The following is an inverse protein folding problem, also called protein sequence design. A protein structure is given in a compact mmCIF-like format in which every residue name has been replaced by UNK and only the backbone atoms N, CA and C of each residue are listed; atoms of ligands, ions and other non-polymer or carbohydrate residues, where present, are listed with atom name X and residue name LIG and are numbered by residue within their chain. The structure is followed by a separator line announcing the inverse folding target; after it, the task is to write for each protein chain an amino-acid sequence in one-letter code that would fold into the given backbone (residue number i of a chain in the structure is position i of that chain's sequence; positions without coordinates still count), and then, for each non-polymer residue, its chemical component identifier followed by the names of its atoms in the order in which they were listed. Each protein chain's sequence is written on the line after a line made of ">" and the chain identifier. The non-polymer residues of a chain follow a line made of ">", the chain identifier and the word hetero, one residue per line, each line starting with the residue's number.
data_IF_229574858474
#
_entry.id   IF_229574858474
#
_cell.length_a   1.000
_cell.length_b   1.000
_cell.length_c   1.000
_cell.angle_alpha   90.00
_cell.angle_beta   90.00
_cell.angle_gamma   90.00
#
_symmetry.space_group_name_H-M   'P 1'
#
loop_
_entity.id
_entity.type
_entity.pdbx_description
1 polymer ?
#
# COMPACT_ATOMS: atom_id res chain seq x y z
N UNK A 1 8.42 1.71 54.41
CA UNK A 1 7.76 2.24 55.57
C UNK A 1 8.13 3.72 54.77
N UNK A 2 6.66 4.74 54.87
CA UNK A 2 6.96 5.70 55.06
C UNK A 2 6.73 6.29 53.96
N UNK A 3 5.43 7.31 53.00
CA UNK A 3 4.56 8.07 53.30
C UNK A 3 5.01 9.49 53.91
N UNK A 4 4.74 9.87 52.43
CA UNK A 4 3.98 11.78 52.99
C UNK A 4 3.47 11.94 51.08
N UNK A 5 2.19 12.26 50.18
CA UNK A 5 1.40 12.94 50.55
C UNK A 5 1.25 14.57 51.18
N UNK A 6 1.03 15.20 50.26
CA UNK A 6 0.20 16.54 50.19
C UNK A 6 -0.99 16.89 49.34
N UNK A 7 -1.68 17.90 49.72
CA UNK A 7 -2.82 18.15 49.07
C UNK A 7 -2.79 19.47 48.20
N UNK A 8 -2.83 19.23 46.91
CA UNK A 8 -4.02 19.82 45.99
C UNK A 8 -5.06 20.97 46.55
N UNK A 9 -5.30 22.21 45.50
CA UNK A 9 -6.05 22.97 45.69
C UNK A 9 -6.43 23.84 43.92
N UNK A 10 -7.63 23.99 44.13
CA UNK A 10 -8.59 24.38 42.90
C UNK A 10 -9.28 25.59 43.47
N UNK A 11 -9.43 26.71 42.81
CA UNK A 11 -10.90 27.55 42.37
C UNK A 11 -10.44 29.17 42.13
N UNK A 12 -11.11 29.39 40.49
CA UNK A 12 -11.88 30.20 40.22
C UNK A 12 -11.28 31.58 40.72
N UNK A 13 -11.50 32.90 39.61
CA UNK A 13 -12.32 33.64 39.12
C UNK A 13 -12.53 34.29 38.13
N UNK A 14 -13.26 35.17 37.07
CA UNK A 14 -13.24 36.36 36.45
C UNK A 14 -14.86 36.89 36.05
N UNK A 15 -14.60 37.75 35.42
CA UNK A 15 -14.46 39.21 34.95
C UNK A 15 -14.66 40.07 36.08
N UNK A 16 -15.12 41.39 35.06
CA UNK A 16 -15.45 41.88 34.04
C UNK A 16 -15.16 43.81 34.18
N UNK A 17 -14.24 44.29 33.45
CA UNK A 17 -14.57 45.17 32.31
C UNK A 17 -15.17 47.08 32.74
N UNK A 18 -14.98 47.86 31.71
CA UNK A 18 -15.50 48.79 31.08
C UNK A 18 -14.65 50.19 32.24
N UNK A 19 -14.01 51.15 30.62
CA UNK A 19 -14.25 52.84 30.46
C UNK A 19 -13.49 53.19 29.14
N UNK A 20 -13.23 53.39 28.51
CA UNK A 20 -14.80 54.35 27.55
C UNK A 20 -13.73 55.84 28.03
N UNK A 21 -13.58 57.07 27.10
CA UNK A 21 -13.77 57.11 25.67
C UNK A 21 -12.99 58.60 25.09
N UNK A 22 -13.06 59.29 24.22
CA UNK A 22 -12.48 60.33 24.12
C UNK A 22 -12.00 60.57 22.24
N UNK A 23 -12.97 61.67 21.87
CA UNK A 23 -12.86 62.20 20.67
C UNK A 23 -12.39 63.47 20.36
N UNK A 24 -11.59 63.77 19.76
CA UNK A 24 -11.25 65.06 18.34
C UNK A 24 -10.85 64.64 17.12
N UNK A 25 -10.73 65.44 16.49
CA UNK A 25 -11.36 65.85 15.12
C UNK A 25 -10.59 66.29 13.91
N UNK A 26 -10.88 66.07 12.77
CA UNK A 26 -10.39 66.38 11.38
C UNK A 26 -10.81 68.27 11.39
N UNK A 27 -9.68 68.63 10.29
CA UNK A 27 -10.24 69.32 9.61
C UNK A 27 -9.49 68.89 7.90
N UNK A 28 -10.13 69.23 6.91
CA UNK A 28 -10.13 68.18 5.33
C UNK A 28 -9.25 69.64 4.49
N UNK A 29 -8.47 69.19 3.63
CA UNK A 29 -8.41 69.58 2.26
C UNK A 29 -8.15 68.60 1.07
N UNK A 30 -8.83 68.55 0.06
CA UNK A 30 -7.82 67.98 -1.11
C UNK A 30 -8.15 68.87 -2.43
N UNK A 31 -7.40 68.97 -3.86
CA UNK A 31 -7.12 67.82 -4.35
C UNK A 31 -5.71 67.59 -4.86
N UNK A 32 -5.60 66.45 -5.27
CA UNK A 32 -4.78 66.24 -6.75
C UNK A 32 -4.86 65.26 -7.24
N UNK A 33 -4.96 64.55 -8.55
CA UNK A 33 -5.33 63.73 -9.26
C UNK A 33 -3.85 62.81 -9.97
N UNK A 34 -3.61 61.32 -8.88
CA UNK A 34 -2.97 60.85 -9.77
C UNK A 34 -3.50 59.33 -9.82
N UNK A 35 -3.81 59.39 -11.17
CA UNK A 35 -4.36 58.19 -11.89
C UNK A 35 -2.97 56.86 -11.85
N UNK A 36 -2.80 56.00 -10.31
CA UNK A 36 -2.00 55.04 -10.76
C UNK A 36 -2.59 53.85 -11.04
N UNK A 37 -2.38 53.88 -12.78
CA UNK A 37 -2.47 52.42 -13.40
C UNK A 37 -1.89 51.13 -12.69
N UNK A 38 -2.77 50.16 -11.55
CA UNK A 38 -2.37 49.04 -11.05
C UNK A 38 -2.87 48.20 -12.37
N UNK A 39 -1.29 47.98 -13.08
CA UNK A 39 -0.96 47.22 -13.82
C UNK A 39 -0.87 46.27 -12.75
N UNK A 40 -2.11 45.39 -12.82
CA UNK A 40 -2.00 43.70 -12.57
C UNK A 40 -1.02 42.78 -13.21
N UNK A 41 0.44 42.29 -12.36
CA UNK A 41 0.84 41.99 -12.67
C UNK A 41 0.62 40.41 -12.13
N UNK A 42 -0.75 39.93 -12.70
CA UNK A 42 -0.73 38.61 -12.53
C UNK A 42 0.56 38.05 -12.34
N UNK A 43 1.24 37.55 -10.97
CA UNK A 43 2.69 36.95 -11.25
C UNK A 43 2.55 35.50 -11.77
N UNK A 44 3.15 35.38 -12.88
CA UNK A 44 2.88 33.34 -13.17
C UNK A 44 2.61 32.45 -12.53
N UNK A 45 1.70 32.18 -11.82
CA UNK A 45 1.30 30.86 -10.94
C UNK A 45 2.28 29.54 -11.28
N UNK A 46 3.36 29.83 -10.03
CA UNK A 46 4.14 28.95 -10.78
C UNK A 46 3.77 27.49 -10.72
N UNK A 47 3.77 27.10 -11.80
CA UNK A 47 3.56 26.00 -12.43
C UNK A 47 4.93 24.99 -11.69
N UNK A 48 4.50 24.57 -10.18
CA UNK A 48 5.42 23.63 -9.56
C UNK A 48 5.79 22.27 -10.33
N UNK A 49 6.73 21.82 -10.87
CA UNK A 49 7.55 21.33 -12.00
C UNK A 49 6.49 19.49 -12.28
N UNK A 50 5.60 19.55 -13.02
CA UNK A 50 5.32 18.10 -13.22
C UNK A 50 6.42 17.57 -14.26
N UNK A 51 7.45 17.95 -14.33
CA UNK A 51 8.39 17.49 -15.17
C UNK A 51 9.22 16.00 -14.53
N UNK A 52 9.47 15.28 -14.38
CA UNK A 52 10.43 14.25 -14.20
C UNK A 52 11.94 14.79 -13.89
N UNK A 53 13.00 14.14 -13.28
CA UNK A 53 13.80 14.56 -13.36
C UNK A 53 14.87 13.79 -14.67
N UNK A 54 14.50 13.82 -15.77
CA UNK A 54 14.88 13.09 -16.85
C UNK A 54 16.03 13.23 -17.16
N UNK A 55 17.11 12.15 -17.47
CA UNK A 55 18.59 12.09 -17.45
C UNK A 55 18.87 10.99 -18.62
N UNK A 56 20.18 11.46 -19.75
CA UNK A 56 20.23 11.18 -20.96
C UNK A 56 18.75 11.31 -22.25
N UNK A 57 17.71 12.34 -22.04
CA UNK A 57 16.92 12.14 -22.81
C UNK A 57 16.46 12.97 -23.84
N UNK A 58 16.12 12.94 -24.75
CA UNK A 58 15.62 13.87 -25.58
C UNK A 58 14.27 13.99 -25.57
N UNK A 59 14.32 14.86 -24.56
CA UNK A 59 12.55 15.40 -24.36
C UNK A 59 12.10 16.12 -25.23
N UNK A 60 10.82 15.71 -25.66
CA UNK A 60 9.54 16.94 -26.14
C UNK A 60 8.41 17.12 -24.96
N UNK A 61 8.22 18.19 -24.72
CA UNK A 61 6.74 18.24 -23.98
C UNK A 61 5.83 18.17 -24.58
N UNK A 62 5.11 18.33 -24.42
CA UNK A 62 2.90 18.24 -25.40
C UNK A 62 1.81 18.42 -24.24
N UNK A 63 1.68 19.38 -23.92
CA UNK A 63 0.25 19.78 -23.46
C UNK A 63 -1.45 18.97 -23.96
N UNK A 64 -1.65 18.03 -23.20
CA UNK A 64 -3.05 16.68 -23.41
C UNK A 64 -4.09 17.95 -23.40
N UNK A 65 -4.58 18.28 -24.41
CA UNK A 65 -5.55 19.19 -25.43
C UNK A 65 -6.70 18.94 -25.32
N UNK A 66 -6.57 17.65 -26.06
CA UNK A 66 -7.45 16.68 -26.46
C UNK A 66 -8.06 15.58 -26.18
N UNK A 67 -7.65 15.28 -24.80
CA UNK A 67 -7.51 13.74 -24.11
C UNK A 67 -6.40 13.15 -24.21
N UNK A 68 -6.39 12.38 -23.31
CA UNK A 68 -5.05 11.53 -23.17
C UNK A 68 -4.96 10.57 -23.77
N UNK A 69 -5.89 9.60 -23.85
CA UNK A 69 -5.95 8.56 -24.85
C UNK A 69 -5.92 8.61 -25.99
N UNK A 70 -6.59 9.63 -26.72
CA UNK A 70 -6.49 10.31 -27.95
C UNK A 70 -4.73 10.27 -28.42
N UNK A 71 -4.63 11.75 -27.67
CA UNK A 71 -2.86 11.71 -27.88
C UNK A 71 -2.24 10.62 -27.71
N UNK A 72 -2.17 10.39 -26.99
CA UNK A 72 -1.30 8.71 -26.38
C UNK A 72 -1.00 7.77 -27.60
N UNK A 73 -2.51 7.52 -27.49
CA UNK A 73 -2.91 6.28 -28.93
C UNK A 73 -2.08 7.01 -30.09
N UNK A 74 -2.28 8.44 -30.75
CA UNK A 74 -1.58 9.24 -31.64
C UNK A 74 -0.32 8.88 -31.95
N UNK A 75 0.45 9.46 -30.54
CA UNK A 75 2.13 8.82 -30.21
C UNK A 75 2.33 7.14 -30.92
N UNK A 76 1.63 6.68 -29.81
CA UNK A 76 1.72 5.00 -30.19
C UNK A 76 1.89 4.80 -31.53
N UNK A 77 0.73 5.13 -32.41
CA UNK A 77 0.41 4.63 -34.01
C UNK A 77 1.73 5.02 -34.64
N UNK A 78 2.53 5.88 -34.40
CA UNK A 78 3.60 6.86 -35.54
C UNK A 78 4.80 6.08 -35.02
N UNK A 79 5.06 5.76 -33.76
CA UNK A 79 6.08 5.41 -32.85
C UNK A 79 6.92 4.05 -33.49
N UNK A 80 7.76 4.06 -34.31
CA UNK A 80 8.94 2.96 -35.30
C UNK A 80 9.59 2.80 -34.33
N UNK A 81 10.41 3.38 -33.57
CA UNK A 81 11.74 3.26 -33.54
C UNK A 81 11.69 3.36 -31.72
N UNK A 82 12.48 2.89 -30.80
CA UNK A 82 12.31 2.75 -29.23
C UNK A 82 11.90 4.25 -28.61
N UNK A 83 10.90 4.63 -27.68
CA UNK A 83 11.13 5.75 -27.42
C UNK A 83 10.01 6.09 -26.11
N UNK A 84 10.19 6.70 -25.24
CA UNK A 84 9.46 7.03 -24.05
C UNK A 84 7.96 7.64 -24.06
N UNK A 85 7.00 7.32 -23.83
CA UNK A 85 5.95 8.47 -23.28
C UNK A 85 5.22 8.09 -21.72
N UNK A 86 5.47 9.38 -21.19
CA UNK A 86 5.67 10.30 -19.66
C UNK A 86 4.62 11.07 -19.43
N UNK A 87 4.28 11.05 -18.07
CA UNK A 87 3.37 11.88 -18.01
C UNK A 87 3.74 11.68 -15.88
N UNK A 88 2.90 12.59 -14.96
CA UNK A 88 3.33 12.89 -13.88
C UNK A 88 1.30 12.81 -13.19
N UNK A 89 1.09 12.82 -12.44
CA UNK A 89 -0.07 12.52 -11.54
C UNK A 89 0.05 12.61 -10.15
N UNK A 90 -1.22 12.72 -9.70
CA UNK A 90 -0.96 13.11 -8.15
C UNK A 90 -1.00 11.76 -7.14
N UNK A 91 -0.19 11.59 -6.34
CA UNK A 91 0.10 10.16 -5.81
C UNK A 91 -0.98 9.77 -5.06
N UNK A 92 -1.08 8.94 -4.32
CA UNK A 92 -2.02 8.62 -3.42
C UNK A 92 -1.22 8.78 -1.78
N UNK A 93 -1.79 9.00 -0.91
CA UNK A 93 -0.94 9.50 0.70
C UNK A 93 -0.28 7.97 1.08
N UNK A 94 0.79 8.36 1.29
CA UNK A 94 1.69 7.59 2.18
C UNK A 94 3.76 7.84 1.55
N UNK A 95 4.35 7.39 2.62
CA UNK A 95 5.73 6.91 1.54
C UNK A 95 6.02 6.66 1.24
N UNK A 96 5.78 6.41 -0.39
CA UNK A 96 6.28 5.48 -1.46
C UNK A 96 7.40 6.16 -1.58
N UNK A 97 8.52 5.26 -1.86
CA UNK A 97 10.16 5.50 -2.67
C UNK A 97 10.06 4.30 -3.94
N UNK A 98 10.03 4.68 -5.31
CA UNK A 98 9.73 3.79 -5.92
C UNK A 98 11.19 4.06 -7.23
N UNK A 99 12.42 4.20 -6.33
CA UNK A 99 13.36 4.17 -7.54
C UNK A 99 14.27 2.57 -7.51
N UNK A 100 14.97 2.83 -8.71
CA UNK A 100 15.43 1.68 -8.74
C UNK A 100 16.92 0.66 -8.15
N UNK A 101 16.45 0.78 -7.02
CA UNK A 101 18.17 0.05 -6.11
C UNK A 101 18.10 -1.13 -6.93
N UNK A 102 19.68 -1.03 -7.08
CA UNK A 102 20.42 -2.36 -7.58
C UNK A 102 20.33 -2.89 -6.60
N UNK A 103 20.81 -4.34 -6.88
CA UNK A 103 21.66 -5.13 -5.35
C UNK A 103 22.38 -4.39 -4.47
N UNK A 104 23.35 -3.70 -5.32
CA UNK A 104 24.48 -3.21 -4.32
C UNK A 104 24.00 -2.01 -3.09
N UNK A 105 22.79 -1.32 -3.78
CA UNK A 105 22.65 -0.34 -3.31
C UNK A 105 21.82 -0.05 -1.58
N UNK A 106 20.90 -1.92 -1.58
CA UNK A 106 20.80 -2.39 -0.46
C UNK A 106 20.88 -2.18 0.82
N UNK A 107 22.50 -1.38 0.72
CA UNK A 107 23.31 -1.59 1.68
C UNK A 107 23.22 -0.11 2.07
N UNK A 108 23.20 0.83 1.29
CA UNK A 108 23.15 2.06 1.66
C UNK A 108 22.42 3.14 2.34
N UNK A 109 22.27 3.94 2.63
CA UNK A 109 21.14 4.66 4.27
C UNK A 109 20.28 5.04 2.84
N UNK A 110 18.87 5.58 3.59
CA UNK A 110 17.81 5.81 3.19
C UNK A 110 17.94 6.85 1.76
N UNK A 111 18.67 8.24 2.54
CA UNK A 111 19.01 9.17 1.77
C UNK A 111 20.36 9.33 0.73
N UNK A 112 20.80 7.69 0.61
CA UNK A 112 21.54 7.86 -0.68
C UNK A 112 20.77 6.77 -1.56
N UNK A 113 20.39 6.58 -1.24
CA UNK A 113 18.42 5.78 -2.26
C UNK A 113 17.73 6.35 -3.84
N UNK A 114 17.96 7.96 -3.79
CA UNK A 114 17.65 9.04 -4.65
C UNK A 114 18.48 8.66 -5.82
N UNK A 115 18.89 7.14 -6.41
CA UNK A 115 19.86 6.78 -7.16
C UNK A 115 18.80 7.02 -8.66
N UNK A 116 19.92 7.07 -9.92
CA UNK A 116 19.57 7.08 -10.86
C UNK A 116 19.05 5.64 -11.62
N UNK A 117 17.92 5.84 -11.70
CA UNK A 117 16.92 4.88 -12.19
C UNK A 117 17.08 4.89 -13.77
N UNK A 118 17.48 3.84 -14.46
CA UNK A 118 17.83 3.60 -16.14
C UNK A 118 16.72 2.77 -16.61
N UNK A 119 16.19 3.49 -17.42
CA UNK A 119 14.57 3.09 -17.68
C UNK A 119 15.05 1.38 -18.64
N UNK A 120 15.95 2.06 -19.78
CA UNK A 120 16.49 0.70 -20.49
C UNK A 120 17.33 -0.43 -19.65
N UNK A 121 17.40 -1.49 -19.66
CA UNK A 121 17.71 -2.62 -19.13
C UNK A 121 17.43 -3.83 -19.37
N UNK A 122 17.54 -4.88 -18.30
CA UNK A 122 17.57 -6.12 -18.30
C UNK A 122 16.98 -5.99 -16.90
N UNK A 123 16.10 -5.31 -16.04
CA UNK A 123 15.75 -4.98 -14.74
C UNK A 123 14.23 -4.41 -15.20
N UNK A 124 13.26 -5.16 -15.92
CA UNK A 124 12.02 -4.83 -15.85
C UNK A 124 10.96 -4.86 -14.96
N UNK A 125 11.57 -5.31 -13.29
CA UNK A 125 10.52 -5.01 -12.51
C UNK A 125 10.64 -4.07 -12.30
N UNK A 126 9.35 -3.87 -11.00
CA UNK A 126 9.30 -2.28 -10.36
C UNK A 126 9.66 -2.67 -8.85
N UNK A 127 10.59 -1.87 -8.22
CA UNK A 127 11.33 -2.51 -7.17
C UNK A 127 10.35 -1.38 -5.70
N UNK A 128 9.25 -2.07 -5.73
CA UNK A 128 8.20 -1.16 -4.62
C UNK A 128 8.79 -1.63 -2.73
N UNK A 129 9.36 -0.26 -2.37
CA UNK A 129 9.70 -0.46 -0.97
C UNK A 129 8.80 0.44 -0.29
N UNK A 130 8.06 -0.45 0.96
CA UNK A 130 7.13 0.64 1.97
C UNK A 130 7.78 0.20 3.39
N UNK A 131 8.57 -0.64 3.47
CA UNK A 131 9.61 -0.87 4.53
C UNK A 131 10.48 1.02 5.39
N UNK A 132 9.73 1.02 6.09
CA UNK A 132 10.56 1.76 6.86
C UNK A 132 9.50 2.65 8.10
N UNK A 133 9.24 1.95 9.25
CA UNK A 133 8.48 2.73 10.57
C UNK A 133 10.21 3.86 11.29
N UNK A 134 10.71 3.87 9.72
CA UNK A 134 11.74 5.02 10.29
C UNK A 134 12.41 5.77 9.69
N UNK A 135 11.84 5.89 8.36
CA UNK A 135 12.55 7.00 7.78
C UNK A 135 11.30 8.09 7.45
N UNK A 136 12.22 9.21 8.10
CA UNK A 136 11.27 10.86 7.99
C UNK A 136 11.40 11.03 6.58
N UNK A 137 11.55 10.21 5.69
CA UNK A 137 11.67 10.85 4.32
C UNK A 137 10.27 11.61 3.64
N UNK A 138 11.00 12.15 2.64
CA UNK A 138 10.21 13.19 1.54
C UNK A 138 9.11 13.04 1.38
N UNK A 139 7.78 12.90 1.53
CA UNK A 139 6.38 12.22 1.01
C UNK A 139 6.80 12.42 -0.68
N UNK A 140 6.58 11.83 -1.90
CA UNK A 140 6.21 12.19 -3.14
C UNK A 140 5.31 12.48 -3.30
N UNK A 141 4.66 13.67 -3.79
CA UNK A 141 3.36 13.94 -3.79
C UNK A 141 2.91 13.95 -5.55
N UNK A 142 3.86 13.49 -6.52
CA UNK A 142 3.57 13.00 -7.92
C UNK A 142 3.91 11.87 -8.47
N UNK A 143 3.55 11.04 -8.55
CA UNK A 143 3.69 9.67 -9.05
C UNK A 143 4.40 9.99 -10.81
N UNK A 144 5.16 9.05 -11.59
CA UNK A 144 5.59 9.21 -12.68
C UNK A 144 5.44 7.62 -13.48
N UNK A 145 4.36 7.74 -14.41
CA UNK A 145 3.95 6.94 -15.05
C UNK A 145 4.45 6.83 -16.47
N UNK A 146 5.45 6.26 -16.84
CA UNK A 146 6.39 5.80 -17.68
C UNK A 146 5.32 4.42 -19.37
N UNK A 147 5.53 4.29 -20.46
CA UNK A 147 5.17 3.93 -21.33
C UNK A 147 6.43 3.95 -22.06
N UNK A 148 6.73 2.68 -22.55
CA UNK A 148 7.82 2.11 -23.52
C UNK A 148 7.33 1.82 -24.82
N UNK A 149 7.45 2.43 -25.57
CA UNK A 149 6.86 2.16 -27.03
C UNK A 149 8.14 1.77 -28.00
N UNK A 150 7.54 1.25 -29.17
CA UNK A 150 8.44 0.51 -30.32
C UNK A 150 7.22 -0.19 -31.16
N UNK A 151 7.98 -0.55 -32.55
CA UNK A 151 7.02 -0.83 -33.57
C UNK A 151 5.36 -0.55 -33.34
N UNK A 152 5.25 0.41 -33.27
CA UNK A 152 3.73 0.94 -33.22
C UNK A 152 2.95 0.38 -32.04
N UNK A 153 3.21 -0.07 -30.76
CA UNK A 153 3.15 -0.48 -29.69
C UNK A 153 3.46 -0.79 -28.80
N UNK A 154 2.91 -0.75 -27.34
CA UNK A 154 3.31 -0.64 -25.52
C UNK A 154 4.01 -1.66 -25.46
N UNK A 155 5.35 -2.06 -25.30
CA UNK A 155 5.85 -2.87 -24.75
C UNK A 155 6.19 -3.34 -23.57
N UNK A 156 6.52 -2.22 -22.50
CA UNK A 156 6.14 -1.59 -20.65
C UNK A 156 5.68 -0.86 -20.61
N UNK A 157 5.13 -0.85 -19.38
CA UNK A 157 4.77 0.15 -18.69
C UNK A 157 5.81 0.32 -16.93
N UNK A 158 5.98 0.99 -16.68
CA UNK A 158 6.74 1.40 -15.36
C UNK A 158 6.39 2.65 -14.88
N UNK A 159 6.65 2.38 -13.49
CA UNK A 159 6.03 3.58 -12.55
C UNK A 159 7.16 3.79 -11.53
N UNK A 160 7.83 5.29 -11.11
CA UNK A 160 8.57 5.65 -10.10
C UNK A 160 7.60 7.13 -9.14
N UNK A 161 8.91 7.37 -8.64
CA UNK A 161 8.11 8.84 -7.69
C UNK A 161 9.27 10.12 -8.17
N UNK A 162 8.50 11.32 -8.21
CA UNK A 162 9.43 12.10 -8.16
C UNK A 162 10.95 12.47 -8.12
N UNK A 163 11.20 12.03 -6.84
CA UNK A 163 12.64 12.08 -6.41
C UNK A 163 13.64 11.53 -7.09
N UNK A 164 13.34 10.38 -8.39
CA UNK A 164 13.77 9.15 -8.62
C UNK A 164 14.84 9.93 -9.92
N UNK A 165 15.76 10.40 -10.30
CA UNK A 165 16.63 10.77 -11.33
C UNK A 165 16.13 9.90 -12.32
N UNK A 166 15.72 9.98 -13.86
CA UNK A 166 14.99 9.01 -14.60
C UNK A 166 16.03 8.81 -16.27
N UNK A 167 17.37 7.90 -16.23
CA UNK A 167 18.00 8.05 -17.44
C UNK A 167 17.40 7.37 -18.47
N UNK A 168 17.02 8.13 -19.73
CA UNK A 168 16.19 7.32 -20.69
C UNK A 168 17.43 6.78 -21.90
N UNK A 169 18.80 6.34 -21.05
CA UNK A 169 19.59 5.83 -22.04
C UNK A 169 20.05 6.52 -23.71
N UNK A 170 19.74 8.21 -23.95
CA UNK A 170 19.91 8.45 -25.30
C UNK A 170 18.55 8.49 -25.98
N UNK A 171 17.42 7.98 -25.47
CA UNK A 171 15.94 7.60 -26.23
C UNK A 171 14.85 9.37 -25.73
N UNK A 172 14.13 9.05 -27.12
CA UNK A 172 12.95 9.91 -27.37
C UNK A 172 12.19 10.36 -25.82
N UNK A 173 11.99 10.63 -25.25
CA UNK A 173 10.76 10.94 -24.30
C UNK A 173 9.50 12.12 -24.57
N UNK A 174 8.57 11.66 -25.20
CA UNK A 174 7.51 12.71 -25.07
C UNK A 174 6.51 12.55 -23.33
N UNK A 175 6.99 13.71 -22.49
CA UNK A 175 6.20 14.30 -21.72
C UNK A 175 5.08 14.73 -22.13
N UNK A 176 4.22 14.37 -21.76
CA UNK A 176 3.02 14.73 -21.46
C UNK A 176 2.57 15.79 -19.97
N UNK A 177 1.81 16.72 -20.69
CA UNK A 177 1.94 17.94 -19.09
C UNK A 177 -0.44 17.93 -19.51
N UNK A 178 -0.28 18.32 -18.36
CA UNK A 178 -1.93 18.64 -18.00
C UNK A 178 -3.00 17.85 -17.96
N UNK A 179 -2.16 16.22 -17.62
CA UNK A 179 -2.48 14.97 -17.62
C UNK A 179 -4.04 15.31 -16.56
N UNK A 180 -4.50 15.26 -16.35
CA UNK A 180 -5.78 14.63 -15.63
C UNK A 180 -6.13 13.28 -15.03
N UNK A 181 -5.94 13.06 -13.78
CA UNK A 181 -5.80 11.54 -13.20
C UNK A 181 -6.67 10.69 -13.82
N UNK A 182 -7.97 10.68 -13.53
CA UNK A 182 -9.06 9.68 -14.23
C UNK A 182 -8.47 9.60 -15.88
N UNK A 183 -8.29 10.68 -16.48
CA UNK A 183 -7.87 10.39 -17.86
C UNK A 183 -5.90 9.02 -17.98
N UNK A 184 -5.52 9.33 -16.79
CA UNK A 184 -4.42 8.60 -16.83
C UNK A 184 -5.13 7.09 -16.36
N UNK A 185 -5.98 7.31 -15.63
CA UNK A 185 -6.41 5.60 -14.77
C UNK A 185 -7.53 5.13 -15.64
N UNK A 186 -8.41 6.31 -16.82
CA UNK A 186 -8.82 5.42 -17.93
C UNK A 186 -7.84 4.83 -18.76
N UNK A 187 -7.06 5.16 -19.44
CA UNK A 187 -5.59 4.77 -20.29
C UNK A 187 -4.78 3.69 -19.48
N UNK A 188 -4.51 3.34 -18.34
CA UNK A 188 -4.35 2.82 -17.52
C UNK A 188 -5.30 1.45 -17.69
N UNK A 189 -6.31 1.45 -17.34
CA UNK A 189 -7.27 0.20 -17.26
C UNK A 189 -7.59 -0.24 -18.76
N UNK A 190 -7.35 0.16 -19.51
CA UNK A 190 -7.57 -0.09 -21.32
C UNK A 190 -6.73 -1.48 -21.39
N UNK A 191 -5.09 -1.43 -20.54
CA UNK A 191 -4.13 -2.61 -20.66
C UNK A 191 -4.50 -3.83 -19.61
N UNK A 192 -5.38 -3.34 -18.78
CA UNK A 192 -6.05 -4.46 -18.07
C UNK A 192 -7.09 -5.34 -18.22
N UNK A 193 -7.67 -4.55 -19.59
CA UNK A 193 -9.35 -4.66 -19.86
C UNK A 193 -9.05 -5.20 -21.30
N UNK A 194 -7.86 -5.19 -22.29
CA UNK A 194 -7.41 -5.78 -23.37
C UNK A 194 -7.28 -7.14 -23.48
N UNK A 195 -8.15 -7.39 -24.69
CA UNK A 195 -7.63 -9.03 -25.26
C UNK A 195 -6.49 -9.28 -25.89
N UNK A 196 -5.25 -8.63 -25.19
CA UNK A 196 -3.88 -9.31 -25.42
C UNK A 196 -3.71 -10.68 -24.66
N UNK A 197 -2.88 -11.81 -25.47
CA UNK A 197 -2.36 -12.91 -25.12
C UNK A 197 -2.30 -13.30 -23.92
N UNK A 198 -2.59 -14.11 -23.42
CA UNK A 198 -2.18 -14.47 -22.18
C UNK A 198 -0.66 -15.16 -21.83
N UNK A 199 -0.10 -14.62 -23.53
CA UNK A 199 1.62 -14.40 -23.02
C UNK A 199 2.03 -13.46 -22.10
N UNK A 200 3.29 -13.50 -21.32
CA UNK A 200 3.95 -13.47 -20.50
C UNK A 200 4.11 -11.71 -20.26
N UNK A 201 4.61 -11.07 -21.24
CA UNK A 201 4.12 -9.57 -21.80
C UNK A 201 3.17 -8.90 -21.41
N UNK A 202 1.89 -9.34 -21.74
CA UNK A 202 0.19 -9.32 -21.56
C UNK A 202 0.04 -8.57 -19.99
N UNK A 203 0.27 -10.30 -19.50
CA UNK A 203 0.39 -10.24 -17.99
C UNK A 203 1.32 -8.84 -17.24
N UNK A 204 2.69 -9.08 -17.57
CA UNK A 204 3.18 -7.61 -16.98
C UNK A 204 2.63 -6.43 -17.35
N UNK A 205 1.77 -6.16 -18.40
CA UNK A 205 1.21 -4.64 -18.48
C UNK A 205 0.02 -4.67 -17.79
N UNK A 206 -0.45 -5.83 -17.40
CA UNK A 206 -2.20 -5.65 -16.64
C UNK A 206 -1.78 -5.62 -15.66
N UNK A 207 -0.73 -6.19 -14.86
CA UNK A 207 0.08 -6.21 -13.62
C UNK A 207 1.15 -5.09 -13.37
N UNK A 208 1.38 -4.20 -13.93
CA UNK A 208 1.98 -2.59 -14.24
C UNK A 208 0.84 -1.75 -13.99
N UNK A 209 -0.46 -1.92 -14.86
CA UNK A 209 -1.27 -0.66 -14.75
C UNK A 209 -1.91 -0.64 -13.51
N UNK A 210 -2.64 -2.51 -12.87
CA UNK A 210 -3.13 -2.09 -11.81
C UNK A 210 -1.75 -1.13 -11.02
N UNK A 211 -1.11 -1.54 -10.65
CA UNK A 211 -0.21 -1.07 -9.34
C UNK A 211 0.11 0.24 -9.95
N UNK A 212 -0.27 0.79 -10.73
CA UNK A 212 -0.33 2.12 -11.40
C UNK A 212 -1.32 2.57 -10.98
N UNK A 213 -2.63 2.37 -11.26
CA UNK A 213 -3.90 3.17 -10.44
C UNK A 213 -3.95 2.86 -9.14
N UNK A 214 -3.55 1.57 -8.86
CA UNK A 214 -3.45 2.12 -6.78
C UNK A 214 -2.93 3.29 -6.41
N UNK A 215 -1.52 3.45 -7.13
CA UNK A 215 -0.50 4.90 -6.72
C UNK A 215 -1.30 5.82 -7.06
N UNK A 216 -2.52 6.62 -7.56
CA UNK A 216 -2.90 7.39 -8.22
C UNK A 216 -3.88 8.19 -6.72
N UNK A 217 -3.69 9.30 -6.35
CA UNK A 217 -4.63 10.02 -5.50
C UNK A 217 -6.35 10.15 -5.73
N UNK A 218 -6.51 9.95 -7.32
CA UNK A 218 -8.08 10.41 -7.23
C UNK A 218 -9.27 9.01 -7.18
N UNK A 219 -9.93 9.33 -6.26
CA UNK A 219 -11.01 8.59 -6.14
C UNK A 219 -11.23 7.40 -7.05
N UNK A 220 -11.48 7.92 -8.54
CA UNK A 220 -12.17 6.80 -9.75
C UNK A 220 -10.93 5.94 -9.60
N UNK A 221 -9.75 5.65 -8.82
CA UNK A 221 -8.75 4.55 -8.86
C UNK A 221 -9.57 3.56 -8.32
N UNK A 222 -10.46 3.92 -7.01
CA UNK A 222 -10.87 2.94 -6.09
C UNK A 222 -11.98 2.40 -6.67
N UNK A 223 -13.02 3.28 -7.51
CA UNK A 223 -14.09 2.55 -7.87
C UNK A 223 -13.50 1.28 -9.54
N UNK A 224 -12.42 1.94 -9.75
CA UNK A 224 -11.55 1.08 -10.84
C UNK A 224 -11.13 0.19 -10.55
N UNK A 225 -10.37 -0.37 -9.74
CA UNK A 225 -10.00 -1.29 -8.67
C UNK A 225 -11.34 -2.48 -8.50
N UNK A 226 -12.53 -1.90 -8.02
CA UNK A 226 -13.37 -2.25 -7.41
C UNK A 226 -13.99 -3.16 -8.57
N UNK A 227 -13.88 -2.55 -9.85
CA UNK A 227 -14.20 -3.36 -10.90
C UNK A 227 -13.78 -4.38 -11.79
N UNK A 228 -12.14 -4.40 -11.66
CA UNK A 228 -11.06 -5.30 -11.29
C UNK A 228 -11.01 -6.51 -10.68
N UNK A 229 -11.86 -6.46 -9.32
CA UNK A 229 -12.56 -7.43 -8.33
C UNK A 229 -13.56 -8.71 -8.48
N UNK A 230 -14.36 -8.14 -9.56
CA UNK A 230 -15.79 -8.74 -10.43
C UNK A 230 -15.27 -9.89 -10.67
N UNK A 231 -16.02 -10.95 -9.60
CA UNK A 231 -15.75 -12.24 -9.79
C UNK A 231 -15.78 -13.36 -11.20
N UNK A 232 -16.24 -12.81 -12.20
CA UNK A 232 -16.34 -12.43 -13.73
C UNK A 232 -14.57 -12.61 -14.13
N UNK A 233 -13.86 -11.30 -13.82
CA UNK A 233 -12.93 -11.51 -14.19
C UNK A 233 -11.43 -12.49 -13.43
N UNK A 234 -10.52 -12.74 -14.75
CA UNK A 234 -9.52 -13.81 -14.16
C UNK A 234 -8.95 -13.76 -13.14
N UNK A 235 -8.56 -14.98 -12.31
CA UNK A 235 -8.34 -15.27 -11.43
C UNK A 235 -6.70 -13.65 -10.67
N UNK A 236 -5.69 -14.19 -11.98
CA UNK A 236 -4.50 -13.26 -11.55
C UNK A 236 -4.80 -11.94 -11.60
N UNK A 237 -6.22 -11.27 -12.32
CA UNK A 237 -6.20 -9.48 -12.14
C UNK A 237 -7.05 -9.08 -10.54
N UNK A 238 -8.18 -10.52 -10.42
CA UNK A 238 -8.46 -10.14 -9.33
C UNK A 238 -7.84 -10.28 -8.02
N UNK A 239 -6.40 -11.09 -8.28
CA UNK A 239 -5.81 -11.33 -7.10
C UNK A 239 -5.06 -10.24 -7.13
N UNK A 240 -3.50 -9.26 -7.80
CA UNK A 240 -3.09 -8.38 -7.96
C UNK A 240 -3.93 -7.08 -7.79
N UNK A 241 -5.05 -6.81 -7.88
CA UNK A 241 -6.03 -6.24 -7.33
C UNK A 241 -6.33 -6.26 -6.06
N UNK A 242 -6.43 -7.39 -5.39
CA UNK A 242 -6.36 -7.69 -4.02
C UNK A 242 -5.19 -7.04 -3.25
N UNK A 243 -4.03 -7.67 -3.70
CA UNK A 243 -2.91 -7.01 -3.08
C UNK A 243 -2.48 -5.67 -3.03
N UNK A 244 -3.06 -5.08 -3.72
CA UNK A 244 -2.72 -3.48 -3.83
C UNK A 244 -4.04 -2.46 -3.13
N UNK A 245 -4.95 -3.34 -3.25
CA UNK A 245 -6.50 -2.25 -2.17
C UNK A 245 -5.53 -2.68 -1.05
N UNK A 246 -5.21 -4.24 -0.32
CA UNK A 246 -4.77 -4.10 0.69
C UNK A 246 -3.23 -3.21 1.28
N UNK A 247 -2.42 -3.27 0.77
CA UNK A 247 -1.43 -2.37 0.71
C UNK A 247 -1.53 -1.12 0.58
N UNK A 248 -1.98 -0.44 0.08
CA UNK A 248 -2.48 1.27 -0.69
C UNK A 248 -3.69 1.69 -0.42
N UNK A 249 -5.04 1.08 -0.54
CA UNK A 249 -6.12 1.66 -0.26
C UNK A 249 -6.96 2.07 0.93
N UNK A 250 -6.21 1.95 1.92
CA UNK A 250 -7.15 2.35 3.46
C UNK A 250 -8.25 1.40 3.49
N UNK A 251 -9.21 2.71 4.05
CA UNK A 251 -10.67 1.49 4.36
C UNK A 251 -11.28 1.49 2.84
N UNK A 252 -11.20 2.00 1.87
CA UNK A 252 -11.99 1.46 0.59
C UNK A 252 -11.38 -0.08 0.13
N UNK A 253 -9.88 0.43 0.49
CA UNK A 253 -8.92 -1.19 0.30
C UNK A 253 -9.58 -2.35 1.30
N UNK A 254 -10.05 -2.11 2.45
CA UNK A 254 -10.26 -2.93 3.23
C UNK A 254 -12.34 -3.19 3.34
N UNK A 255 -12.90 -2.19 2.84
CA UNK A 255 -14.23 -2.68 2.59
C UNK A 255 -14.24 -3.50 1.02
N UNK A 256 -13.91 -3.54 -0.12
CA UNK A 256 -13.48 -4.32 -1.01
C UNK A 256 -12.85 -5.41 -0.76
N UNK A 257 -12.15 -5.85 0.00
CA UNK A 257 -11.38 -6.92 0.47
C UNK A 257 -12.37 -7.96 1.41
N UNK A 258 -12.64 -7.32 2.30
CA UNK A 258 -13.76 -7.49 3.35
C UNK A 258 -14.81 -8.71 2.70
N UNK A 259 -15.49 -7.63 1.35
CA UNK A 259 -16.14 -8.08 0.52
C UNK A 259 -15.81 -9.61 -0.16
N UNK A 260 -14.73 -9.58 -0.58
CA UNK A 260 -14.23 -10.37 -1.61
C UNK A 260 -13.75 -11.58 -0.62
N UNK A 261 -13.19 -11.46 0.67
CA UNK A 261 -12.99 -12.80 1.49
C UNK A 261 -14.44 -13.84 1.90
N UNK A 262 -15.45 -13.21 1.94
CA UNK A 262 -16.20 -13.84 2.14
C UNK A 262 -17.25 -14.02 0.65
N UNK A 263 -17.49 -13.40 0.46
CA UNK A 263 -18.33 -13.78 -1.16
C UNK A 263 -17.84 -14.34 -2.63
N UNK A 264 -16.20 -14.36 -2.60
CA UNK A 264 -15.22 -15.10 -4.27
C UNK A 264 -15.68 -16.53 -4.21
N UNK A 265 -15.75 -16.78 -4.86
CA UNK A 265 -16.02 -18.17 -5.49
C UNK A 265 -14.73 -19.30 -5.39
N UNK A 266 -14.02 -18.69 -5.66
CA UNK A 266 -12.53 -18.93 -5.72
C UNK A 266 -12.07 -19.08 -3.98
N UNK A 267 -11.38 -20.11 -3.53
CA UNK A 267 -10.74 -20.05 -2.63
C UNK A 267 -9.03 -19.88 -2.27
N UNK A 268 -8.52 -20.01 -3.65
CA UNK A 268 -7.33 -19.38 -3.62
C UNK A 268 -7.54 -17.59 -3.64
N UNK A 269 -8.84 -17.25 -3.93
CA UNK A 269 -8.86 -15.82 -3.67
C UNK A 269 -9.03 -15.32 -2.80
N UNK A 270 -9.55 -15.86 -2.10
CA UNK A 270 -10.17 -15.64 -0.18
C UNK A 270 -8.75 -15.85 0.45
N UNK A 271 -8.06 -16.91 -0.04
CA UNK A 271 -6.52 -16.88 0.45
C UNK A 271 -5.53 -15.60 0.38
N UNK A 272 -6.03 -14.74 -0.81
CA UNK A 272 -5.40 -14.15 -1.24
C UNK A 272 -5.43 -12.42 -0.65
N UNK A 273 -7.08 -12.41 -0.72
CA UNK A 273 -7.91 -11.94 0.04
C UNK A 273 -6.89 -11.53 1.76
N UNK A 274 -7.05 -12.81 2.33
CA UNK A 274 -6.70 -12.98 3.73
C UNK A 274 -5.19 -12.32 4.04
N UNK A 275 -4.39 -12.49 2.65
CA UNK A 275 -3.28 -11.71 3.04
C UNK A 275 -2.81 -10.64 2.70
N UNK A 276 -3.72 -9.83 1.99
CA UNK A 276 -3.86 -8.43 1.77
C UNK A 276 -4.60 -7.85 2.77
N UNK A 277 -5.58 -8.40 3.61
CA UNK A 277 -5.87 -8.18 5.06
C UNK A 277 -5.05 -7.97 5.89
N UNK A 278 -3.95 -9.09 5.72
CA UNK A 278 -2.77 -8.45 6.71
C UNK A 278 -1.87 -7.80 6.14
N UNK A 279 -1.58 -7.08 4.69
CA UNK A 279 -0.84 -5.67 4.64
C UNK A 279 -1.64 -4.61 5.17
N UNK A 280 -2.64 -4.92 5.39
CA UNK A 280 -4.06 -3.38 5.92
C UNK A 280 -3.39 -3.03 7.17
N UNK A 281 -3.43 -1.79 6.80
CA UNK A 281 -3.20 -0.66 8.07
C UNK A 281 -4.49 -0.55 8.90
N UNK A 282 -5.71 -1.00 8.70
CA UNK A 282 -6.78 -0.30 8.69
C UNK A 282 -7.56 -1.57 9.86
N UNK A 283 -7.34 -1.45 10.89
CA UNK A 283 -7.62 -1.86 12.65
C UNK A 283 -8.59 -3.48 12.37
N UNK A 284 -9.50 -3.10 11.77
CA UNK A 284 -10.82 -3.63 11.47
C UNK A 284 -10.15 -4.86 10.32
N UNK A 285 -9.37 -4.69 10.15
CA UNK A 285 -9.10 -5.49 9.06
C UNK A 285 -8.37 -7.21 9.89
N UNK A 286 -7.97 -7.26 10.76
CA UNK A 286 -7.57 -7.82 12.41
C UNK A 286 -9.22 -8.76 12.13
N UNK A 287 -10.32 -8.00 12.19
CA UNK A 287 -11.24 -8.65 12.66
C UNK A 287 -11.96 -9.61 11.51
N UNK A 288 -11.79 -8.95 10.54
CA UNK A 288 -12.16 -9.96 8.84
C UNK A 288 -11.32 -11.30 8.98
N UNK A 289 -10.21 -10.83 9.53
CA UNK A 289 -9.53 -12.52 9.14
C UNK A 289 -9.52 -13.61 10.48
N UNK A 290 -10.22 -12.74 11.97
CA UNK A 290 -10.73 -13.69 12.41
C UNK A 290 -12.06 -14.36 12.41
N UNK A 291 -12.98 -13.78 11.45
CA UNK A 291 -14.12 -14.22 11.34
C UNK A 291 -13.55 -15.32 9.70
N UNK A 292 -13.25 -14.76 8.88
CA UNK A 292 -12.10 -15.89 7.96
C UNK A 292 -11.64 -16.95 8.64
N UNK A 293 -10.90 -16.88 9.76
CA UNK A 293 -10.37 -18.23 10.18
C UNK A 293 -11.42 -19.07 10.80
N UNK A 294 -12.50 -18.57 11.82
CA UNK A 294 -13.99 -18.98 11.69
C UNK A 294 -14.37 -19.97 10.68
N UNK A 295 -14.88 -19.08 10.17
CA UNK A 295 -16.08 -19.37 9.18
C UNK A 295 -16.05 -19.80 7.59
N UNK A 296 -14.64 -19.02 6.99
CA UNK A 296 -14.83 -19.94 5.69
C UNK A 296 -14.87 -21.48 5.57
N UNK A 297 -15.78 -21.93 4.33
CA UNK A 297 -16.13 -23.00 3.87
C UNK A 297 -14.93 -23.83 3.56
N UNK A 298 -13.39 -22.94 3.30
CA UNK A 298 -12.32 -24.01 2.77
C UNK A 298 -11.71 -23.84 3.99
N UNK A 299 -11.03 -25.56 4.52
CA UNK A 299 -10.08 -25.50 5.68
C UNK A 299 -8.95 -24.96 5.45
N UNK A 300 -8.37 -24.79 4.06
CA UNK A 300 -7.30 -24.25 3.55
C UNK A 300 -7.17 -22.21 3.63
N UNK A 301 -8.17 -21.70 3.45
CA UNK A 301 -8.04 -20.67 3.68
C UNK A 301 -8.77 -20.35 5.05
N UNK A 302 -9.43 -21.04 6.05
CA UNK A 302 -9.20 -21.05 7.60
C UNK A 302 -7.98 -20.95 8.22
N UNK A 303 -7.22 -22.22 7.97
CA UNK A 303 -5.89 -22.17 7.86
C UNK A 303 -4.65 -21.04 7.47
N UNK A 304 -5.03 -20.32 6.57
CA UNK A 304 -4.11 -19.33 6.14
C UNK A 304 -4.67 -18.53 6.90
N UNK A 305 -5.60 -17.95 7.14
CA UNK A 305 -6.17 -17.24 7.90
C UNK A 305 -5.71 -17.19 9.51
N UNK A 306 -5.22 -18.57 9.81
CA UNK A 306 -4.16 -18.71 11.28
C UNK A 306 -2.96 -18.05 10.98
N UNK A 307 -2.55 -18.80 9.87
CA UNK A 307 -1.12 -18.29 9.55
C UNK A 307 -1.21 -16.49 9.57
N UNK A 308 -1.83 -15.46 9.13
CA UNK A 308 -1.53 -14.59 8.89
C UNK A 308 -1.84 -13.69 10.12
N UNK A 309 -2.78 -14.11 11.59
CA UNK A 309 -3.04 -13.58 11.94
C UNK A 309 -1.98 -13.65 13.15
N UNK A 310 -1.37 -14.96 13.04
CA UNK A 310 0.10 -14.56 13.74
C UNK A 310 1.14 -13.85 13.77
N UNK A 311 0.84 -13.37 12.07
CA UNK A 311 2.09 -12.54 12.30
C UNK A 311 1.21 -11.09 12.31
N UNK A 312 0.34 -10.60 12.55
CA UNK A 312 -0.09 -9.61 13.34
C UNK A 312 0.31 -9.23 14.82
N UNK A 313 0.15 -10.19 15.49
CA UNK A 313 0.31 -10.37 17.23
C UNK A 313 -0.88 -9.79 18.12
N UNK A 314 -0.32 -9.99 19.19
CA UNK A 314 -1.38 -9.46 20.36
C UNK A 314 -2.81 -10.24 20.40
N UNK A 315 -3.17 -10.03 21.62
CA UNK A 315 -4.32 -10.82 22.15
C UNK A 315 -5.56 -11.15 21.21
N UNK A 316 -5.84 -10.70 20.73
CA UNK A 316 -7.39 -10.58 20.05
C UNK A 316 -7.01 -11.79 18.62
N UNK A 317 -5.73 -11.59 18.24
CA UNK A 317 -5.03 -12.76 17.16
C UNK A 317 -4.69 -14.26 17.98
N UNK A 318 -4.26 -14.33 19.18
CA UNK A 318 -3.91 -15.16 19.69
C UNK A 318 -4.95 -15.88 20.47
N UNK A 319 -5.90 -15.56 20.93
CA UNK A 319 -7.57 -15.58 21.55
C UNK A 319 -8.33 -16.70 20.09
N UNK A 320 -8.27 -15.89 18.84
CA UNK A 320 -8.94 -16.46 17.62
C UNK A 320 -7.95 -17.77 17.46
N UNK A 321 -6.78 -18.24 17.53
CA UNK A 321 -5.47 -19.42 17.00
C UNK A 321 -6.42 -20.19 18.23
N UNK A 322 -6.31 -19.71 19.70
CA UNK A 322 -6.61 -20.91 20.36
C UNK A 322 -8.02 -21.38 20.37
N UNK A 323 -9.00 -20.51 19.73
CA UNK A 323 -10.74 -20.94 19.53
C UNK A 323 -10.43 -22.24 18.46
N UNK A 324 -9.64 -21.81 17.61
CA UNK A 324 -9.69 -22.59 16.39
C UNK A 324 -8.99 -24.15 17.05
N UNK A 325 -7.62 -23.98 17.48
CA UNK A 325 -7.52 -25.26 17.91
C UNK A 325 -8.07 -26.09 18.68
N UNK A 326 -9.15 -25.66 20.01
CA UNK A 326 -10.37 -26.49 20.12
C UNK A 326 -11.42 -26.88 19.45
N UNK A 327 -12.09 -25.98 19.01
CA UNK A 327 -13.09 -25.77 18.65
C UNK A 327 -13.47 -25.72 16.95
N UNK A 328 -12.53 -25.50 15.84
CA UNK A 328 -12.43 -26.13 14.08
C UNK A 328 -12.99 -27.67 13.79
N UNK A 329 -13.86 -27.83 13.34
CA UNK A 329 -13.92 -28.89 13.02
C UNK A 329 -13.17 -29.97 12.25
N UNK A 330 -12.26 -29.47 11.65
CA UNK A 330 -11.22 -30.48 11.10
C UNK A 330 -9.61 -30.03 11.55
N UNK A 331 -9.17 -31.53 12.02
CA UNK A 331 -7.64 -31.73 12.62
C UNK A 331 -6.68 -31.04 11.68
N UNK A 332 -6.51 -30.64 10.62
CA UNK A 332 -5.47 -29.91 9.60
C UNK A 332 -5.47 -28.40 10.07
N UNK A 333 -6.73 -28.13 9.93
CA UNK A 333 -7.10 -26.92 10.73
C UNK A 333 -6.27 -26.62 11.94
N UNK A 334 -6.82 -27.22 12.89
CA UNK A 334 -6.08 -27.29 14.45
C UNK A 334 -4.84 -27.42 14.30
N UNK A 335 -3.95 -28.08 13.89
CA UNK A 335 -2.69 -28.43 13.56
C UNK A 335 -2.47 -27.03 12.86
N UNK A 336 -2.74 -26.34 12.32
CA UNK A 336 -2.13 -24.80 11.37
C UNK A 336 -2.36 -24.14 12.40
N UNK A 337 -3.45 -23.90 13.27
CA UNK A 337 -3.84 -23.16 14.70
C UNK A 337 -2.92 -23.55 15.95
N UNK A 338 -2.33 -24.83 16.13
CA UNK A 338 -0.82 -24.39 16.97
C UNK A 338 0.38 -24.43 16.21
N UNK A 339 0.96 -24.53 14.83
CA UNK A 339 1.94 -23.98 14.11
C UNK A 339 1.50 -22.41 14.18
N UNK A 340 0.16 -21.49 14.23
CA UNK A 340 0.23 -20.33 14.21
C UNK A 340 1.16 -19.86 15.79
N UNK A 341 0.16 -20.26 16.85
CA UNK A 341 0.80 -19.99 18.44
C UNK A 341 2.54 -20.55 17.85
N UNK A 342 3.35 -21.03 17.72
CA UNK A 342 4.46 -21.44 17.49
C UNK A 342 5.71 -20.23 17.19
N UNK A 343 4.41 -19.22 16.47
CA UNK A 343 5.19 -18.19 15.44
C UNK A 343 5.34 -16.85 16.40
N UNK A 344 3.50 -17.13 17.41
CA UNK A 344 3.88 -15.78 18.22
C UNK A 344 5.02 -15.12 19.44
N UNK A 345 5.22 -14.50 19.82
CA UNK A 345 6.24 -14.14 20.59
C UNK A 345 6.42 -15.30 21.59
N UNK A 346 7.20 -15.58 22.32
CA UNK A 346 7.46 -16.88 23.48
C UNK A 346 6.43 -16.60 23.89
N UNK A 347 6.85 -15.23 24.94
CA UNK A 347 6.24 -15.23 26.54
C UNK A 347 4.27 -15.13 26.06
N UNK A 348 3.85 -15.53 25.23
CA UNK A 348 2.17 -15.92 24.78
C UNK A 348 2.23 -16.92 24.23
N UNK A 349 3.27 -17.25 23.11
CA UNK A 349 2.99 -18.71 22.54
C UNK A 349 3.60 -20.17 23.35
N UNK A 350 4.41 -20.09 24.52
CA UNK A 350 4.76 -20.66 24.90
C UNK A 350 3.79 -21.47 25.97
N UNK A 351 3.22 -21.03 26.96
CA UNK A 351 2.27 -20.65 27.82
C UNK A 351 0.96 -21.25 26.93
N UNK A 352 0.95 -20.68 26.04
CA UNK A 352 -0.13 -21.88 25.35
C UNK A 352 0.07 -23.18 24.70
N UNK A 353 1.02 -23.33 24.26
CA UNK A 353 1.44 -24.24 23.58
C UNK A 353 1.29 -25.52 24.97
N UNK A 354 1.77 -25.27 26.05
CA UNK A 354 2.10 -26.18 26.86
C UNK A 354 0.32 -26.54 27.62
N UNK A 355 -0.58 -25.45 27.28
CA UNK A 355 -1.86 -25.98 27.86
C UNK A 355 -2.59 -27.06 26.66
N UNK A 356 -2.49 -26.94 25.23
CA UNK A 356 -2.55 -27.38 24.19
C UNK A 356 -1.98 -29.10 24.28
N UNK A 357 -0.70 -28.54 24.63
CA UNK A 357 -0.08 -30.44 24.68
C UNK A 357 -0.28 -31.35 25.96
N UNK A 358 -1.02 -30.23 26.68
CA UNK A 358 -1.34 -30.98 28.46
C UNK A 358 -2.96 -31.50 28.03
N UNK A 359 -3.74 -30.97 27.43
CA UNK A 359 -5.61 -30.59 28.07
C UNK A 359 -6.11 -31.00 26.55
N UNK A 360 -5.43 -30.41 25.16
CA UNK A 360 -6.24 -31.20 24.26
C UNK A 360 -6.80 -32.20 23.77
N UNK A 361 -8.08 -32.09 23.72
CA UNK A 361 -8.99 -33.42 23.65
C UNK A 361 -8.45 -34.41 22.16
N UNK A 362 -7.90 -33.86 21.35
CA UNK A 362 -7.19 -34.59 20.32
C UNK A 362 -6.02 -35.02 20.60
N UNK A 363 -5.52 -36.50 19.77
CA UNK A 363 -4.16 -36.99 20.61
C UNK A 363 -2.73 -36.24 19.21
N UNK A 364 -3.39 -35.95 18.09
CA UNK A 364 -2.90 -35.69 16.99
C UNK A 364 -2.37 -33.92 17.36
N UNK A 365 -3.83 -33.40 17.70
CA UNK A 365 -2.99 -31.75 18.10
C UNK A 365 -2.19 -31.63 19.28
N UNK A 366 -1.97 -32.80 20.40
CA UNK A 366 -0.86 -32.79 21.41
C UNK A 366 0.08 -32.78 20.94
N UNK A 367 0.02 -34.07 20.18
CA UNK A 367 1.37 -34.08 19.15
C UNK A 367 1.89 -32.96 18.98
N UNK A 368 1.90 -32.40 17.95
CA UNK A 368 1.98 -31.23 16.77
C UNK A 368 2.13 -30.29 18.05
N UNK A 369 1.92 -30.05 19.11
CA UNK A 369 1.70 -29.05 20.09
C UNK A 369 3.35 -29.55 20.74
N UNK A 370 3.23 -30.68 21.36
CA UNK A 370 4.91 -31.28 21.87
C UNK A 370 5.80 -31.11 20.70
N UNK A 371 5.73 -31.05 19.15
CA UNK A 371 6.76 -31.09 18.35
C UNK A 371 7.54 -29.78 18.46
N UNK A 372 6.20 -28.55 17.95
CA UNK A 372 6.41 -27.04 18.12
C UNK A 372 7.03 -26.69 19.53
N UNK A 373 7.05 -27.08 20.84
CA UNK A 373 7.75 -27.04 21.96
C UNK A 373 8.66 -27.88 21.60
N UNK A 374 9.13 -28.40 21.26
CA UNK A 374 10.59 -29.45 20.95
C UNK A 374 11.17 -28.38 20.35
N UNK A 375 10.95 -27.43 18.88
CA UNK A 375 11.03 -26.50 18.16
C UNK A 375 11.77 -25.32 18.94
N UNK A 376 11.09 -25.16 19.92
CA UNK A 376 10.91 -23.39 20.81
C UNK A 376 12.43 -23.27 21.26
N UNK A 377 13.42 -24.21 21.64
CA UNK A 377 14.46 -23.73 22.54
C UNK A 377 14.16 -22.85 23.64
N UNK A 378 13.14 -23.23 24.37
CA UNK A 378 12.63 -22.15 25.47
C UNK A 378 12.99 -22.82 26.63
N UNK A 379 13.18 -22.92 28.12
CA UNK A 379 13.06 -23.60 29.23
C UNK A 379 11.69 -23.61 29.98
N UNK A 380 10.47 -23.19 29.10
CA UNK A 380 9.64 -23.33 30.16
C UNK A 380 9.07 -25.09 29.30
N UNK A 381 9.31 -25.45 27.73
CA UNK A 381 9.24 -26.38 27.30
C UNK A 381 10.16 -27.53 27.76
N UNK A 382 11.37 -26.98 27.90
CA UNK A 382 11.98 -28.24 28.46
C UNK A 382 11.70 -28.33 30.11
N UNK A 383 11.43 -27.99 30.84
CA UNK A 383 10.71 -28.23 32.06
C UNK A 383 9.26 -28.78 31.94
N UNK A 384 8.71 -28.48 31.48
CA UNK A 384 7.32 -29.37 30.55
C UNK A 384 7.42 -30.83 29.86
N UNK A 385 8.43 -31.32 29.29
CA UNK A 385 9.20 -32.23 28.66
C UNK A 385 9.64 -33.05 30.44
N UNK A 386 10.59 -32.39 31.33
CA UNK A 386 11.03 -32.65 32.43
C UNK A 386 9.58 -33.55 33.45
N UNK A 387 8.67 -32.79 33.55
CA UNK A 387 7.34 -33.34 34.18
C UNK A 387 7.20 -34.21 33.32
N UNK A 388 6.88 -34.38 32.12
CA UNK A 388 5.75 -35.20 31.12
C UNK A 388 6.54 -36.89 31.16
N UNK A 389 8.07 -36.62 31.18
CA UNK A 389 8.51 -37.60 31.34
C UNK A 389 9.15 -38.51 32.64
N UNK A 390 8.85 -38.19 33.60
CA UNK A 390 8.57 -38.48 35.05
C UNK A 390 7.48 -39.13 36.14
N UNK A 391 5.90 -39.21 34.76
CA UNK A 391 4.64 -39.35 35.45
C UNK A 391 4.41 -40.08 34.04
#
# INVERSE_FOLDING_TARGET
>A
MNLSSFKVGRAFHSPPARRALGHRALPARLPEIIIIIMLTMAAPSAVLSQEARLANAQTQNRAVTSGLEKEFRSLVKNQVEAAWIGYAVAAVEGNHHICCCSSEDRHAPASFRHGRCRLEGRDDGMNFQTNSESDEGERADYLLVLFRVADKSVGKIRVFTEDCELDAGGLSVYWLTDVKPKESIDLLASFVEGKEPEAKAGRRKSESAIAAIALHADPAADTTLEKFVDAKRPEEVRKNTAFWLGNLRGEKGYEILHRMVREDPSDKIREHCTFALHLSKVPEAVNAMIETARNDKSAHVRGQALFWLAQKAGDKAAEAISDAIENDPETDVKKKAVFALSQLPKDEGIPKLVRVARANRNREVRKDAMFWLGQSNDPRALAFFEEVLTH
#
